data_IF_414178784101
#
_entry.id   IF_414178784101
#
_cell.length_a   1.000
_cell.length_b   1.000
_cell.length_c   1.000
_cell.angle_alpha   90.00
_cell.angle_beta   90.00
_cell.angle_gamma   90.00
#
_symmetry.space_group_name_H-M   'P 1'
#
loop_
_entity.id
_entity.type
_entity.pdbx_description
1 polymer ?
#
# COMPACT_ATOMS: atom_id res chain seq x y z
N UNK A 1 -23.17 21.41 1.37
CA UNK A 1 -22.55 20.07 1.24
C UNK A 1 -21.20 19.78 2.11
N UNK A 2 -21.26 18.55 2.28
CA UNK A 2 -20.54 18.15 3.22
C UNK A 2 -19.16 17.90 2.78
N UNK A 3 -18.07 19.49 3.45
CA UNK A 3 -16.69 19.52 2.65
C UNK A 3 -16.58 17.97 2.90
N UNK A 4 -15.82 17.13 1.73
CA UNK A 4 -14.81 15.96 2.31
C UNK A 4 -13.76 16.46 2.81
N UNK A 5 -13.37 17.17 3.87
CA UNK A 5 -12.00 18.19 4.08
C UNK A 5 -11.27 17.16 5.15
N UNK A 6 -12.06 15.82 4.85
CA UNK A 6 -10.95 14.89 6.03
C UNK A 6 -9.98 13.94 4.97
N UNK A 7 -10.29 14.28 3.22
CA UNK A 7 -9.48 14.06 2.28
C UNK A 7 -7.58 14.35 2.62
N UNK A 8 -6.60 13.52 3.01
CA UNK A 8 -5.80 14.16 3.47
C UNK A 8 -5.01 14.69 2.02
N UNK A 9 -4.30 15.65 2.10
CA UNK A 9 -3.31 15.97 0.53
C UNK A 9 -2.46 14.84 0.04
N UNK A 10 -2.89 14.22 -0.71
CA UNK A 10 -2.25 13.35 -2.07
C UNK A 10 -2.86 12.31 -2.16
N UNK A 11 -3.91 12.21 -1.48
CA UNK A 11 -4.85 10.78 -1.52
C UNK A 11 -6.16 11.30 -2.44
N UNK A 12 -6.08 10.41 -3.29
CA UNK A 12 -6.66 10.38 -4.73
C UNK A 12 -8.11 9.23 -4.53
N UNK A 13 -8.02 8.08 -3.45
CA UNK A 13 -8.84 7.08 -3.22
C UNK A 13 -9.27 6.93 -1.98
N UNK A 14 -9.99 6.75 -0.74
CA UNK A 14 -10.52 6.54 0.19
C UNK A 14 -11.24 5.54 -0.12
N UNK A 15 -10.84 4.50 0.66
CA UNK A 15 -12.19 3.17 0.64
C UNK A 15 -12.09 2.57 2.04
N UNK A 16 -12.95 1.76 2.28
CA UNK A 16 -12.80 0.89 3.26
C UNK A 16 -12.94 -0.49 2.72
N UNK A 17 -12.21 -1.47 3.45
CA UNK A 17 -11.51 -2.60 2.26
C UNK A 17 -11.00 -3.76 3.46
N UNK A 18 -11.52 -5.20 3.18
CA UNK A 18 -11.05 -6.09 3.96
C UNK A 18 -10.05 -6.66 3.47
N UNK A 19 -8.85 -6.60 4.34
CA UNK A 19 -7.57 -7.47 3.74
C UNK A 19 -7.96 -9.22 3.73
N UNK A 20 -7.25 -9.36 2.53
CA UNK A 20 -7.95 -10.98 2.17
C UNK A 20 -6.36 -11.72 1.89
N UNK A 21 -5.48 -11.12 1.39
CA UNK A 21 -4.52 -11.89 1.01
C UNK A 21 -2.73 -11.17 0.96
N UNK A 22 -1.67 -11.38 2.15
CA UNK A 22 -0.64 -10.98 2.54
C UNK A 22 0.27 -11.69 1.62
N UNK A 23 1.14 -11.25 1.02
CA UNK A 23 2.48 -11.37 0.04
C UNK A 23 3.20 -11.77 1.31
N UNK A 24 4.03 -13.22 1.23
CA UNK A 24 4.63 -13.47 2.63
C UNK A 24 6.11 -12.65 2.64
N UNK A 25 6.36 -12.44 4.58
CA UNK A 25 7.53 -12.05 4.38
C UNK A 25 8.49 -12.15 3.82
N UNK A 26 9.73 -11.24 3.42
CA UNK A 26 10.66 -11.37 2.56
C UNK A 26 12.25 -11.39 3.61
N UNK A 27 12.90 -12.28 3.06
CA UNK A 27 14.02 -12.22 4.22
C UNK A 27 15.26 -11.72 4.19
N UNK A 28 15.90 -11.05 4.87
CA UNK A 28 16.93 -10.19 4.51
C UNK A 28 18.02 -10.40 3.54
N UNK A 29 18.31 -11.36 3.09
CA UNK A 29 18.81 -12.01 1.94
C UNK A 29 18.22 -11.71 1.08
N UNK A 30 17.10 -11.73 1.02
CA UNK A 30 16.32 -11.40 -0.03
C UNK A 30 16.08 -9.63 -0.51
N UNK A 31 16.02 -8.68 0.86
CA UNK A 31 16.63 -7.46 0.64
C UNK A 31 17.72 -7.13 -0.32
N UNK A 32 18.89 -7.67 -0.13
CA UNK A 32 19.93 -7.23 -0.28
C UNK A 32 20.19 -6.89 -2.00
N UNK A 33 20.15 -6.04 -2.69
CA UNK A 33 21.74 -4.80 -1.94
C UNK A 33 20.55 -3.51 -1.69
N UNK A 34 18.85 -4.02 -1.46
CA UNK A 34 18.39 -2.85 -1.54
C UNK A 34 17.97 -2.72 0.19
N UNK A 35 17.87 -1.16 0.30
CA UNK A 35 17.22 -0.58 1.48
C UNK A 35 16.14 -0.35 1.82
N UNK A 36 14.60 -0.64 1.24
CA UNK A 36 13.45 -0.34 0.89
C UNK A 36 13.22 -1.27 0.31
N UNK A 37 12.10 -1.93 0.26
CA UNK A 37 11.07 -2.97 -0.15
C UNK A 37 9.92 -2.99 -0.13
N UNK A 38 9.33 -2.74 -1.05
CA UNK A 38 7.64 -3.19 -1.04
C UNK A 38 7.06 -4.37 -1.15
N UNK A 39 5.76 -4.83 -0.33
CA UNK A 39 4.86 -6.11 -0.66
C UNK A 39 3.47 -6.02 -0.48
N UNK A 40 3.08 -6.52 -1.86
CA UNK A 40 1.52 -6.33 -2.01
C UNK A 40 0.47 -7.27 -0.77
N UNK A 41 -0.42 -6.42 -0.85
CA UNK A 41 -1.74 -7.05 -0.18
C UNK A 41 -3.34 -6.59 -0.84
N UNK A 42 -3.64 -7.76 -0.89
CA UNK A 42 -5.39 -7.24 -1.43
C UNK A 42 -6.21 -7.42 -0.68
N UNK A 43 -7.32 -6.35 -0.84
CA UNK A 43 -8.16 -5.95 -0.12
C UNK A 43 -9.74 -6.22 -0.61
N UNK A 44 -10.17 -6.82 -0.24
CA UNK A 44 -11.84 -6.67 -1.19
C UNK A 44 -12.81 -5.33 -0.65
N UNK A 45 -12.81 -4.41 -1.65
CA UNK A 45 -13.49 -3.40 -1.44
C UNK A 45 -15.08 -3.29 -0.66
N UNK A 46 -14.93 -2.95 0.23
CA UNK A 46 -16.59 -2.80 0.62
C UNK A 46 -17.31 -1.38 0.45
N UNK A 47 -15.90 -0.50 0.42
CA UNK A 47 -16.95 1.03 0.29
C UNK A 47 -16.01 1.74 -0.06
N UNK A 48 -16.29 3.08 -1.43
CA UNK A 48 -15.47 3.70 -1.84
C UNK A 48 -15.92 5.05 -1.36
N UNK A 49 -15.42 5.71 -0.22
CA UNK A 49 -15.59 6.78 0.73
C UNK A 49 -15.38 7.89 -0.49
N UNK A 50 -14.59 8.08 -1.00
CA UNK A 50 -13.86 9.42 -1.75
C UNK A 50 -13.29 8.95 -3.26
N UNK A 51 -13.15 9.30 -4.33
CA UNK A 51 -12.52 9.41 -5.26
C UNK A 51 -13.42 7.74 -5.85
N UNK A 52 -12.63 7.55 -7.46
CA UNK A 52 -13.72 6.29 -7.94
C UNK A 52 -13.02 5.24 -8.51
N UNK A 53 -13.36 4.25 -7.87
CA UNK A 53 -12.47 2.58 -8.22
C UNK A 53 -13.70 1.63 -8.29
N UNK A 54 -13.37 0.91 -9.64
CA UNK A 54 -14.38 0.12 -10.24
C UNK A 54 -14.43 -1.24 -10.12
N UNK A 55 -12.93 -1.81 -9.46
CA UNK A 55 -12.72 -3.23 -9.29
C UNK A 55 -13.12 -3.58 -8.23
N UNK A 56 -13.80 -4.64 -7.38
CA UNK A 56 -14.05 -5.65 -6.25
C UNK A 56 -13.16 -6.12 -5.40
N UNK A 57 -11.68 -5.84 -6.03
CA UNK A 57 -10.65 -6.00 -4.92
C UNK A 57 -9.69 -4.93 -5.40
N UNK A 58 -8.36 -4.50 -4.36
CA UNK A 58 -7.71 -3.77 -4.88
C UNK A 58 -6.13 -4.20 -4.22
N UNK A 59 -4.97 -3.34 -4.98
CA UNK A 59 -3.61 -4.08 -4.86
C UNK A 59 -3.08 -3.04 -3.64
N UNK A 60 -2.89 -3.13 -2.57
CA UNK A 60 -2.22 -2.18 -2.25
C UNK A 60 -0.48 -2.64 -1.72
N UNK A 61 0.25 -1.53 -1.72
CA UNK A 61 2.05 -2.18 -1.94
C UNK A 61 2.11 -1.70 -0.61
N UNK A 62 2.71 -2.21 0.58
CA UNK A 62 3.32 -1.82 1.66
C UNK A 62 4.96 -1.81 2.26
N UNK A 63 5.26 -0.91 2.55
CA UNK A 63 6.47 -0.86 2.86
C UNK A 63 6.80 -2.24 3.91
N UNK A 64 8.13 -2.98 3.60
CA UNK A 64 8.42 -4.18 4.36
C UNK A 64 9.58 -4.08 4.94
N UNK A 65 10.39 -2.62 3.96
CA UNK A 65 11.68 -2.19 4.85
C UNK A 65 12.16 -0.77 4.55
N UNK A 66 12.26 -0.46 5.76
CA UNK A 66 12.41 1.04 5.49
C UNK A 66 13.74 1.51 5.94
N UNK A 67 14.86 1.87 4.94
CA UNK A 67 16.37 1.98 5.43
C UNK A 67 16.91 0.77 6.16
N UNK A 68 16.59 -0.56 5.38
CA UNK A 68 16.65 -1.82 6.65
C UNK A 68 15.91 -2.01 7.55
N UNK A 69 15.44 -1.21 7.69
CA UNK A 69 14.63 -1.85 9.13
C UNK A 69 13.31 -2.09 8.53
N UNK A 70 12.69 -3.45 9.34
CA UNK A 70 11.63 -4.47 9.06
C UNK A 70 10.24 -3.39 9.90
N UNK A 71 9.07 -3.51 8.56
CA UNK A 71 8.17 -2.18 9.15
C UNK A 71 6.96 -3.49 9.79
N UNK A 72 6.29 -3.41 10.80
CA UNK A 72 5.35 -4.02 11.34
C UNK A 72 4.35 -3.83 10.59
N UNK A 73 4.11 -4.98 9.57
CA UNK A 73 2.99 -5.51 8.83
C UNK A 73 2.15 -6.76 9.18
N UNK A 74 2.37 -7.04 10.51
CA UNK A 74 1.95 -7.93 11.63
C UNK A 74 0.46 -7.24 11.86
N UNK A 75 0.30 -5.90 12.06
CA UNK A 75 -1.11 -5.53 12.83
C UNK A 75 -2.00 -5.44 11.81
N UNK A 76 -1.63 -5.46 10.17
CA UNK A 76 -2.65 -5.93 9.22
C UNK A 76 -3.24 -7.30 9.18
N UNK A 77 -4.02 -7.44 9.65
CA UNK A 77 -4.92 -9.08 9.55
C UNK A 77 -5.92 -9.09 8.63
N UNK A 78 -5.65 -10.67 8.41
CA UNK A 78 -6.70 -11.10 7.12
C UNK A 78 -7.91 -10.92 7.92
N UNK A 79 -8.87 -10.83 7.25
CA UNK A 79 -10.38 -10.83 7.52
C UNK A 79 -10.96 -9.65 8.49
N UNK A 80 -10.03 -8.48 8.66
CA UNK A 80 -10.38 -7.46 8.81
C UNK A 80 -10.40 -5.95 8.30
N UNK A 81 -10.89 -5.01 8.57
CA UNK A 81 -12.11 -3.92 7.51
C UNK A 81 -10.85 -3.04 8.27
N UNK A 82 -10.24 -2.13 7.10
CA UNK A 82 -9.76 -0.90 7.01
C UNK A 82 -10.25 0.39 6.35
N UNK A 83 -9.86 1.53 6.50
CA UNK A 83 -10.16 2.45 5.86
C UNK A 83 -8.92 2.79 5.36
N UNK A 84 -8.58 2.76 4.14
CA UNK A 84 -7.28 2.95 3.43
C UNK A 84 -7.21 4.41 2.65
N UNK A 85 -6.59 5.06 2.73
CA UNK A 85 -6.42 6.55 1.80
C UNK A 85 -4.99 6.93 0.85
N UNK A 86 -5.17 6.14 -0.22
CA UNK A 86 -4.51 5.86 -1.27
C UNK A 86 -4.50 6.81 -2.62
N UNK A 87 -2.92 6.55 -2.92
CA UNK A 87 -2.99 7.00 -4.43
C UNK A 87 -2.12 5.99 -5.28
N UNK A 88 -1.97 6.47 -6.29
CA UNK A 88 -1.84 5.36 -7.65
C UNK A 88 0.15 4.76 -7.02
N UNK A 89 0.60 4.29 -7.21
CA UNK A 89 2.02 3.79 -6.40
C UNK A 89 2.49 4.34 -8.12
N UNK A 90 2.58 4.25 -8.90
CA UNK A 90 2.90 4.77 -10.15
C UNK A 90 3.08 6.27 -10.18
N UNK A 91 2.23 7.17 -9.36
CA UNK A 91 2.58 8.54 -9.04
C UNK A 91 3.41 8.84 -8.29
N UNK A 92 3.57 7.86 -7.31
CA UNK A 92 4.73 8.45 -6.38
C UNK A 92 6.14 8.17 -6.20
N UNK A 93 6.78 8.33 -5.42
CA UNK A 93 8.06 8.48 -5.24
C UNK A 93 8.64 7.24 -4.76
N UNK A 94 7.70 6.37 -4.61
CA UNK A 94 8.02 4.94 -4.12
C UNK A 94 7.64 3.87 -5.20
N UNK A 95 7.32 5.05 -6.64
CA UNK A 95 7.44 3.93 -8.08
C UNK A 95 8.30 3.27 -8.24
N UNK A 96 9.67 3.39 -8.17
CA UNK A 96 10.83 2.63 -8.56
C UNK A 96 11.03 1.54 -7.70
N UNK A 97 10.55 1.40 -6.29
CA UNK A 97 11.19 0.99 -5.32
C UNK A 97 11.27 -0.83 -5.63
N UNK A 98 11.77 -1.49 -5.13
CA UNK A 98 11.94 -3.27 -5.14
C UNK A 98 10.93 -3.46 -4.47
N UNK A 99 10.03 -4.34 -5.19
CA UNK A 99 8.58 -4.94 -4.60
C UNK A 99 8.10 -6.60 -4.96
N UNK A 100 7.50 -7.13 -4.42
CA UNK A 100 7.22 -8.59 -4.52
C UNK A 100 5.28 -9.00 -4.12
N UNK A 101 4.71 -9.35 -4.83
CA UNK A 101 3.31 -9.58 -4.89
C UNK A 101 3.30 -10.89 -5.38
N UNK A 102 2.80 -11.73 -4.64
CA UNK A 102 2.11 -13.47 -4.33
C UNK A 102 0.71 -13.29 -4.47
N UNK A 103 0.30 -12.01 -4.90
CA UNK A 103 -1.73 -12.55 -5.50
C UNK A 103 -1.71 -12.81 -6.78
N UNK A 104 -0.33 -12.85 -7.52
CA UNK A 104 -1.10 -12.98 -8.89
C UNK A 104 -1.96 -12.40 -9.34
N UNK A 105 -2.29 -10.84 -9.11
CA UNK A 105 -3.04 -10.23 -9.47
C UNK A 105 -2.62 -9.45 -10.25
N UNK A 106 -1.65 -9.46 -11.38
CA UNK A 106 -1.16 -8.44 -11.99
C UNK A 106 -2.16 -7.41 -13.21
N UNK A 107 -3.21 -7.76 -12.80
CA UNK A 107 -4.35 -7.05 -13.60
C UNK A 107 -4.77 -5.52 -13.01
N UNK A 108 -4.23 -6.04 -11.35
CA UNK A 108 -5.02 -4.71 -10.91
C UNK A 108 -3.95 -3.81 -10.54
N UNK A 109 -4.13 -2.33 -10.94
CA UNK A 109 -2.77 -1.18 -10.74
C UNK A 109 -2.57 -0.90 -9.03
N UNK A 110 -1.32 -0.95 -9.04
CA UNK A 110 -1.25 -0.90 -7.75
C UNK A 110 -0.94 0.62 -6.81
N UNK A 111 -1.75 0.70 -5.88
CA UNK A 111 -1.68 1.48 -4.83
C UNK A 111 -0.97 2.10 -3.75
N UNK A 112 -0.43 2.98 -3.01
CA UNK A 112 -0.08 2.94 -1.79
C UNK A 112 -0.62 3.85 -0.93
N UNK A 113 -0.36 3.41 0.53
CA UNK A 113 -1.32 4.36 1.16
C UNK A 113 -0.12 5.86 1.30
N UNK A 114 -1.09 6.86 1.43
CA UNK A 114 -0.60 8.01 1.79
C UNK A 114 0.25 8.34 2.96
N UNK A 115 0.04 7.92 4.11
CA UNK A 115 0.88 7.52 5.30
C UNK A 115 2.10 6.88 4.96
N UNK A 116 2.12 6.08 4.34
CA UNK A 116 3.61 5.10 3.86
C UNK A 116 4.23 6.00 2.75
N UNK A 117 3.64 6.75 1.74
CA UNK A 117 4.48 7.30 1.06
C UNK A 117 5.30 8.58 1.70
N UNK A 118 4.52 9.07 2.56
CA UNK A 118 5.50 9.96 3.39
C UNK A 118 6.27 8.95 4.11
N UNK A 119 6.69 8.26 4.29
CA UNK A 119 7.45 7.48 5.52
C UNK A 119 9.12 7.44 4.25
N UNK A 120 8.84 8.02 2.83
CA UNK A 120 10.05 7.23 2.20
C UNK A 120 11.43 8.26 2.65
N UNK A 121 12.55 7.45 2.93
CA UNK A 121 14.11 8.20 3.65
C UNK A 121 14.22 9.09 2.77
N UNK A 122 13.91 10.59 3.27
CA UNK A 122 14.79 11.61 2.25
C UNK A 122 16.01 11.72 2.44
N UNK A 123 17.07 11.49 3.44
CA UNK A 123 18.89 10.83 3.76
C UNK A 123 19.05 9.97 2.98
N UNK A 124 18.02 9.09 2.48
CA UNK A 124 18.87 7.87 1.88
C UNK A 124 19.00 8.59 -0.44
N UNK A 125 18.56 9.60 -0.09
CA UNK A 125 19.06 10.26 -1.92
C UNK A 125 19.20 11.50 -2.08
#
# INVERSE_FOLDING_TARGET
MAAPSATPAGASLIVKAKLVSKTNPIRREELMPYQEFLVGFVYDVEQVIAGEYGEKQILVMHPAYIGLQPQSLGKLRIGRSYELQLRTLDGSIWSTIKSKDDSGRIELEPYIRVQDEARYPKSAR
#
